data_IF_489650359751
#
_entry.id   IF_489650359751
#
_cell.length_a   1.000
_cell.length_b   1.000
_cell.length_c   1.000
_cell.angle_alpha   90.00
_cell.angle_beta   90.00
_cell.angle_gamma   90.00
#
_symmetry.space_group_name_H-M   'P 1'
#
loop_
_entity.id
_entity.type
_entity.pdbx_description
1 polymer ?
#
# COMPACT_ATOMS: atom_id res chain seq x y z
N UNK A 1 5.74 0.74 -10.56
CA UNK A 1 6.46 1.77 -11.12
C UNK A 1 6.29 3.11 -10.71
N UNK A 2 7.18 3.71 -10.53
CA UNK A 2 7.27 5.22 -10.33
C UNK A 2 6.22 6.57 -11.23
N UNK A 3 5.74 7.45 -10.28
CA UNK A 3 4.85 8.15 -11.10
C UNK A 3 5.80 8.84 -11.96
N UNK A 4 7.16 9.09 -12.53
CA UNK A 4 7.94 9.63 -13.29
C UNK A 4 8.16 8.79 -14.59
N UNK A 5 7.65 7.40 -14.39
CA UNK A 5 8.01 7.20 -15.26
C UNK A 5 6.38 6.81 -16.00
N UNK A 6 5.32 7.11 -15.88
CA UNK A 6 4.19 7.40 -16.45
C UNK A 6 4.52 8.10 -18.02
N UNK A 7 4.02 7.56 -19.24
CA UNK A 7 3.53 8.14 -20.48
C UNK A 7 2.82 8.94 -20.40
N UNK A 8 2.39 10.14 -21.58
CA UNK A 8 1.13 11.25 -21.40
C UNK A 8 0.09 10.61 -21.75
N UNK A 9 -0.75 10.99 -20.64
CA UNK A 9 -2.65 9.92 -21.08
C UNK A 9 -3.02 8.95 -20.21
N UNK A 10 -1.39 8.52 -19.39
CA UNK A 10 -1.54 7.40 -18.97
C UNK A 10 -2.51 7.68 -17.39
N UNK A 11 -3.46 7.00 -16.86
CA UNK A 11 -4.18 7.02 -15.75
C UNK A 11 -3.46 5.71 -15.13
N UNK A 12 -3.00 5.83 -13.24
CA UNK A 12 -2.52 5.22 -12.84
C UNK A 12 -3.29 5.63 -11.00
N UNK A 13 -2.97 4.39 -10.24
CA UNK A 13 -3.30 4.50 -8.44
C UNK A 13 -1.94 4.82 -8.20
N UNK A 14 -1.90 5.55 -7.16
CA UNK A 14 -0.87 5.46 -5.70
C UNK A 14 -1.48 5.03 -5.26
N UNK A 15 -0.08 4.29 -4.97
CA UNK A 15 0.25 2.95 -4.07
C UNK A 15 1.23 3.47 -2.64
N UNK A 16 2.10 4.07 -2.82
CA UNK A 16 2.60 4.70 -1.67
C UNK A 16 3.75 5.81 -2.11
N UNK A 17 3.87 7.01 -1.29
CA UNK A 17 4.47 8.35 -1.62
C UNK A 17 5.22 7.68 -0.73
N UNK A 18 7.13 8.01 -1.02
CA UNK A 18 7.87 7.68 -0.20
C UNK A 18 8.84 9.05 0.42
N UNK A 19 9.76 9.52 0.99
CA UNK A 19 10.26 10.38 1.37
C UNK A 19 9.86 11.19 2.68
N UNK A 20 10.93 12.11 3.34
CA UNK A 20 10.73 12.23 4.64
C UNK A 20 10.42 13.51 4.88
N UNK A 21 10.09 13.71 6.13
CA UNK A 21 9.33 15.86 6.27
C UNK A 21 8.92 16.25 5.69
N UNK A 22 8.97 17.74 5.48
CA UNK A 22 8.10 18.63 4.70
C UNK A 22 7.46 17.97 3.87
N UNK A 23 8.36 17.63 2.25
CA UNK A 23 8.11 17.24 0.97
C UNK A 23 6.77 16.06 1.43
N UNK A 24 7.16 14.96 2.63
CA UNK A 24 5.78 13.91 2.29
C UNK A 24 4.82 14.39 2.86
N UNK A 25 4.48 15.55 3.63
CA UNK A 25 3.76 16.27 4.28
C UNK A 25 3.20 16.98 3.19
N UNK A 26 3.46 17.75 2.22
CA UNK A 26 3.11 19.16 1.04
C UNK A 26 2.31 17.84 0.04
N UNK A 27 3.24 16.79 -0.33
CA UNK A 27 2.62 15.74 -1.30
C UNK A 27 1.32 14.75 -0.87
N UNK A 28 1.30 14.52 0.58
CA UNK A 28 -0.20 14.41 1.01
C UNK A 28 -1.44 15.49 1.02
N UNK A 29 -0.87 16.96 1.36
CA UNK A 29 -1.87 18.00 1.00
C UNK A 29 -2.36 18.19 -0.05
N UNK A 30 -1.03 18.37 -1.22
CA UNK A 30 -1.42 18.86 -2.74
C UNK A 30 -2.47 17.16 -3.17
N UNK A 31 -2.80 15.95 -2.56
CA UNK A 31 -3.43 15.37 -2.87
C UNK A 31 -3.28 13.98 -3.05
N UNK A 32 -1.92 13.56 -3.50
CA UNK A 32 -1.15 12.37 -3.67
C UNK A 32 -0.90 11.36 -2.72
N UNK A 33 -2.23 11.08 -2.30
CA UNK A 33 -2.68 10.04 -1.24
C UNK A 33 -2.80 8.46 -2.16
N UNK A 34 -2.67 7.73 -1.35
CA UNK A 34 -2.97 6.18 -1.24
C UNK A 34 -4.21 5.56 -2.05
N UNK A 35 -4.68 5.07 -3.01
CA UNK A 35 -5.61 4.77 -3.75
C UNK A 35 -6.24 5.84 -4.16
N UNK A 36 -5.54 7.21 -4.78
CA UNK A 36 -6.37 7.79 -5.75
C UNK A 36 -5.80 7.45 -7.14
N UNK A 37 -6.13 8.18 -8.21
CA UNK A 37 -6.11 8.25 -9.46
C UNK A 37 -5.13 9.50 -9.94
N UNK A 38 -4.07 9.21 -10.51
CA UNK A 38 -3.67 10.49 -10.90
C UNK A 38 -3.21 10.15 -12.32
N UNK A 39 -3.14 11.13 -13.49
CA UNK A 39 -2.83 11.31 -14.59
C UNK A 39 -1.86 11.70 -15.52
N UNK A 40 -1.13 11.53 -16.04
CA UNK A 40 0.21 12.54 -16.55
C UNK A 40 -0.46 13.75 -17.91
N UNK A 41 -0.30 14.71 -17.70
CA UNK A 41 -0.87 15.49 -18.64
C UNK A 41 0.20 16.50 -19.62
N UNK A 42 1.27 15.90 -19.22
CA UNK A 42 2.73 15.92 -19.87
C UNK A 42 2.35 17.41 -20.78
N UNK A 43 3.16 18.80 -20.40
CA UNK A 43 3.16 20.12 -21.41
C UNK A 43 4.51 20.79 -21.13
N UNK A 44 5.47 20.30 -21.34
CA UNK A 44 6.74 20.89 -20.94
C UNK A 44 8.04 20.49 -21.98
N UNK A 45 8.84 21.36 -22.19
CA UNK A 45 9.84 21.03 -24.13
C UNK A 45 11.09 19.75 -23.48
N UNK A 46 10.91 20.10 -22.05
CA UNK A 46 12.38 19.07 -21.19
C UNK A 46 11.76 18.26 -20.84
N UNK A 47 10.98 17.27 -20.42
CA UNK A 47 10.06 16.84 -19.90
C UNK A 47 10.87 16.98 -17.87
N UNK A 48 10.82 18.05 -17.34
CA UNK A 48 10.32 18.33 -15.99
C UNK A 48 10.53 19.87 -15.90
N UNK A 49 9.49 20.39 -15.36
CA UNK A 49 8.33 19.63 -14.58
C UNK A 49 7.71 19.06 -15.55
N UNK A 50 6.55 18.11 -14.47
CA UNK A 50 5.81 16.73 -15.46
C UNK A 50 4.15 17.88 -14.53
N UNK A 51 3.25 17.72 -15.26
CA UNK A 51 2.06 17.99 -15.49
C UNK A 51 1.08 16.62 -14.80
N UNK A 52 1.01 16.76 -13.99
CA UNK A 52 -0.39 15.26 -13.22
C UNK A 52 -1.44 16.29 -12.77
N UNK A 53 -2.73 15.89 -13.25
CA UNK A 53 -4.22 15.67 -12.89
C UNK A 53 -4.30 14.71 -11.77
N UNK A 54 -4.78 15.57 -10.58
CA UNK A 54 -4.93 14.60 -9.27
C UNK A 54 -6.01 15.57 -8.36
N UNK A 55 -7.62 14.47 -8.16
CA UNK A 55 -8.44 15.08 -7.79
C UNK A 55 -9.18 16.11 -8.35
N UNK A 56 -8.85 15.97 -9.68
CA UNK A 56 -9.95 17.05 -10.24
C UNK A 56 -9.10 18.29 -10.39
N UNK A 57 -8.35 18.77 -10.23
CA UNK A 57 -6.92 19.87 -10.39
C UNK A 57 -5.92 19.21 -10.70
N UNK A 58 -5.22 20.50 -11.40
CA UNK A 58 -3.98 20.44 -12.05
C UNK A 58 -3.01 20.42 -11.19
N UNK A 59 -1.25 19.92 -10.98
CA UNK A 59 -0.02 19.82 -10.57
C UNK A 59 0.32 19.49 -11.11
N UNK A 60 2.00 20.76 -11.34
CA UNK A 60 3.43 20.56 -11.23
C UNK A 60 4.39 19.57 -10.79
N UNK A 61 4.85 18.83 -10.79
CA UNK A 61 5.74 18.22 -9.93
C UNK A 61 6.98 18.20 -10.55
N UNK A 62 7.91 17.96 -9.73
CA UNK A 62 9.37 17.74 -10.65
C UNK A 62 9.97 16.54 -10.54
N UNK A 63 10.80 15.91 -11.52
CA UNK A 63 10.81 14.48 -11.99
C UNK A 63 11.28 13.62 -10.52
N UNK A 64 12.15 14.60 -9.69
CA UNK A 64 12.72 14.52 -8.83
C UNK A 64 11.98 13.66 -7.09
N UNK A 65 10.60 14.48 -7.26
CA UNK A 65 9.48 14.38 -6.93
C UNK A 65 8.84 13.09 -6.62
N UNK A 66 8.27 13.51 -8.28
CA UNK A 66 7.69 12.26 -8.65
C UNK A 66 8.20 10.87 -9.09
N UNK A 67 9.40 10.69 -8.93
CA UNK A 67 10.09 9.21 -8.46
C UNK A 67 9.53 9.02 -7.01
N UNK A 68 9.52 9.76 -6.11
CA UNK A 68 9.28 9.50 -4.73
C UNK A 68 7.69 8.62 -4.91
N UNK A 69 6.84 8.82 -5.79
CA UNK A 69 5.71 8.50 -6.00
C UNK A 69 5.50 6.97 -6.26
N UNK A 70 5.19 6.46 -5.96
CA UNK A 70 4.97 4.49 -6.37
C UNK A 70 3.13 4.34 -6.76
N UNK A 71 3.48 3.88 -8.16
CA UNK A 71 2.29 4.05 -8.79
C UNK A 71 1.84 2.33 -9.55
N UNK A 72 0.46 2.16 -10.10
CA UNK A 72 0.05 1.08 -10.68
C UNK A 72 -0.63 1.52 -11.71
N UNK A 73 -0.05 1.84 -12.99
CA UNK A 73 -1.04 1.68 -14.14
C UNK A 73 -2.05 0.92 -14.65
N UNK A 74 -3.43 1.63 -14.87
CA UNK A 74 -4.64 1.05 -15.43
C UNK A 74 -4.56 -0.35 -15.78
N UNK A 75 -3.79 -1.09 -16.94
CA UNK A 75 -3.31 -2.01 -17.56
C UNK A 75 -2.88 -2.92 -16.57
N UNK A 76 -2.29 -3.00 -15.28
CA UNK A 76 -1.28 -3.45 -14.64
C UNK A 76 -2.53 -4.24 -13.64
N UNK A 77 -3.53 -3.11 -13.40
CA UNK A 77 -4.68 -3.80 -12.40
C UNK A 77 -5.39 -4.89 -13.20
N UNK A 78 -5.62 -4.91 -14.17
CA UNK A 78 -6.82 -6.17 -14.78
C UNK A 78 -5.95 -7.16 -14.38
N UNK A 79 -4.37 -7.48 -14.04
CA UNK A 79 -3.82 -8.91 -13.37
C UNK A 79 -4.20 -9.33 -12.26
N UNK A 80 -4.47 -8.64 -11.51
CA UNK A 80 -4.77 -8.50 -10.15
C UNK A 80 -5.73 -9.69 -9.63
N UNK A 81 -5.03 -11.17 -9.60
CA UNK A 81 -6.23 -11.67 -9.18
C UNK A 81 -7.24 -11.79 -8.35
N UNK A 82 -8.31 -11.29 -9.14
CA UNK A 82 -9.83 -10.93 -9.10
C UNK A 82 -10.46 -11.82 -8.19
N UNK A 83 -10.01 -12.83 -7.94
CA UNK A 83 -10.96 -14.10 -7.23
C UNK A 83 -11.48 -14.09 -5.94
N UNK A 84 -11.10 -12.80 -5.43
CA UNK A 84 -11.45 -12.60 -4.14
C UNK A 84 -12.86 -10.87 -3.81
N UNK A 85 -12.89 -10.57 -5.40
CA UNK A 85 -13.94 -9.22 -5.04
C UNK A 85 -15.06 -9.79 -5.42
N UNK A 86 -15.85 -9.00 -4.71
CA UNK A 86 -17.32 -9.29 -5.15
C UNK A 86 -18.19 -8.05 -6.14
N UNK A 87 -18.96 -8.66 -6.70
CA UNK A 87 -19.47 -7.94 -8.09
C UNK A 87 -20.28 -6.56 -7.31
N UNK A 88 -20.44 -5.64 -8.32
CA UNK A 88 -20.79 -4.24 -7.89
C UNK A 88 -20.21 -3.13 -7.26
N UNK A 89 -18.91 -3.30 -7.74
CA UNK A 89 -17.74 -2.30 -6.74
C UNK A 89 -17.46 -1.15 -7.95
N UNK A 90 -18.12 0.04 -7.18
CA UNK A 90 -17.02 1.58 -7.78
C UNK A 90 -15.81 1.42 -8.06
N UNK A 91 -15.64 1.82 -9.25
CA UNK A 91 -14.06 1.92 -9.77
C UNK A 91 -13.26 2.46 -8.82
N UNK A 92 -13.42 4.02 -8.31
CA UNK A 92 -12.69 4.08 -6.98
C UNK A 92 -12.18 3.06 -5.61
N UNK A 93 -13.43 2.30 -5.27
CA UNK A 93 -13.60 1.64 -4.27
C UNK A 93 -12.62 0.62 -4.83
N UNK A 94 -12.81 -0.51 -5.78
CA UNK A 94 -11.88 -0.99 -6.58
C UNK A 94 -10.42 -0.77 -6.61
N UNK A 95 -10.03 0.44 -7.01
CA UNK A 95 -8.62 0.92 -7.09
C UNK A 95 -7.92 1.02 -5.97
N UNK A 96 -8.95 1.60 -5.02
CA UNK A 96 -8.59 1.48 -3.18
C UNK A 96 -8.16 0.20 -2.83
N UNK A 97 -8.94 -0.70 -3.09
CA UNK A 97 -8.80 -2.02 -3.01
C UNK A 97 -7.44 -2.77 -3.12
N UNK A 98 -7.32 -2.44 -4.70
CA UNK A 98 -6.04 -2.70 -5.11
C UNK A 98 -4.84 -2.34 -4.48
N UNK A 99 -5.17 -0.74 -4.50
CA UNK A 99 -3.85 -0.11 -3.82
C UNK A 99 -3.91 -0.95 -2.25
N UNK A 100 -4.48 -1.57 -1.69
CA UNK A 100 -4.55 -1.61 -0.25
C UNK A 100 -4.10 -3.40 -0.22
N UNK A 101 -4.55 -4.15 -1.28
CA UNK A 101 -4.36 -5.42 -1.35
C UNK A 101 -2.78 -5.76 -1.79
N UNK A 102 -1.86 -4.57 -2.20
CA UNK A 102 -0.22 -5.33 -2.02
C UNK A 102 0.10 -5.17 -0.59
N UNK A 103 -0.74 -5.59 0.84
CA UNK A 103 -0.23 -5.66 1.89
C UNK A 103 0.76 -6.80 1.87
N UNK A 104 2.21 -6.24 2.03
CA UNK A 104 3.10 -7.40 2.17
C UNK A 104 2.95 -8.34 3.51
N UNK A 105 3.20 -9.16 3.18
CA UNK A 105 3.10 -10.19 4.51
C UNK A 105 3.90 -10.17 5.41
N UNK A 106 3.28 -9.88 6.73
CA UNK A 106 4.64 -9.31 7.86
C UNK A 106 4.91 -10.18 8.56
N UNK A 107 5.59 -10.89 8.43
CA UNK A 107 5.89 -12.32 9.35
C UNK A 107 6.42 -11.49 10.80
N UNK A 108 5.92 -11.81 11.87
CA UNK A 108 5.60 -11.63 13.22
C UNK A 108 5.93 -12.56 14.33
N UNK A 109 7.00 -12.16 15.11
CA UNK A 109 7.40 -13.08 16.37
C UNK A 109 6.57 -12.91 17.48
N UNK A 110 6.08 -13.07 17.80
CA UNK A 110 5.58 -13.08 19.71
C UNK A 110 6.48 -13.64 20.55
N UNK A 111 7.15 -12.45 20.94
CA UNK A 111 8.18 -13.18 22.36
C UNK A 111 8.31 -11.99 23.87
N UNK A 112 8.28 -12.89 25.00
CA UNK A 112 8.05 -12.23 26.22
C UNK A 112 7.83 -13.55 27.28
N UNK A 113 7.48 -13.39 28.29
CA UNK A 113 7.78 -14.15 29.57
C UNK A 113 6.64 -14.74 29.79
N UNK A 114 6.65 -16.37 30.22
CA UNK A 114 5.62 -16.68 30.27
C UNK A 114 4.18 -16.19 31.11
N UNK A 115 3.32 -16.39 30.37
CA UNK A 115 2.20 -16.16 30.78
C UNK A 115 1.46 -14.64 30.65
N UNK A 116 2.66 -14.40 29.96
CA UNK A 116 1.75 -12.73 29.16
C UNK A 116 1.15 -12.72 27.99
N UNK A 117 0.64 -13.72 27.80
CA UNK A 117 -0.71 -13.98 26.94
C UNK A 117 -0.33 -14.17 25.34
N UNK A 118 1.14 -14.13 25.83
CA UNK A 118 1.22 -14.84 23.75
C UNK A 118 0.47 -15.55 22.82
N UNK A 119 -0.10 -16.66 23.81
CA UNK A 119 -0.50 -17.65 23.04
C UNK A 119 -2.06 -17.77 22.49
N UNK A 120 -2.74 -16.53 23.60
CA UNK A 120 -3.78 -16.22 23.67
C UNK A 120 -3.69 -14.98 22.18
N UNK A 121 -2.79 -14.13 22.10
CA UNK A 121 -2.96 -12.94 20.62
C UNK A 121 -2.65 -14.18 19.30
N UNK A 122 -1.46 -15.05 19.88
CA UNK A 122 -1.05 -16.00 18.45
C UNK A 122 -2.62 -17.05 18.02
N UNK A 123 -3.41 -17.51 19.45
CA UNK A 123 -4.45 -18.02 18.65
C UNK A 123 -5.97 -16.99 18.03
N UNK A 124 -5.82 -15.77 18.90
CA UNK A 124 -6.76 -14.78 18.01
C UNK A 124 -6.26 -13.77 16.68
N UNK A 125 -4.90 -14.09 16.24
CA UNK A 125 -4.46 -13.60 15.35
C UNK A 125 -4.68 -14.98 14.03
N UNK A 126 -4.20 -16.22 14.62
CA UNK A 126 -4.06 -17.12 13.45
C UNK A 126 -5.30 -18.14 13.40
N UNK A 127 -6.24 -17.73 14.30
CA UNK A 127 -7.81 -18.41 14.62
C UNK A 127 -7.57 -19.62 15.01
N UNK A 128 -6.34 -20.21 15.73
CA UNK A 128 -6.02 -21.77 16.24
C UNK A 128 -6.39 -21.74 17.77
N UNK A 129 -6.13 -22.48 17.94
CA UNK A 129 -6.51 -23.32 19.57
C UNK A 129 -5.13 -23.47 20.30
N UNK A 130 -3.87 -23.26 20.69
CA UNK A 130 -2.86 -23.85 20.94
C UNK A 130 -3.09 -23.71 22.27
N UNK A 131 -2.35 -25.04 23.17
CA UNK A 131 -2.96 -24.64 24.79
C UNK A 131 -1.21 -24.74 24.51
N UNK A 132 -1.27 -23.97 26.13
CA UNK A 132 -0.01 -24.31 26.80
C UNK A 132 0.37 -25.41 27.12
N UNK A 133 1.77 -25.76 27.29
CA UNK A 133 2.29 -27.04 27.89
C UNK A 133 2.26 -27.39 29.16
N UNK A 134 2.02 -28.50 29.48
CA UNK A 134 2.29 -28.95 31.22
C UNK A 134 3.93 -28.48 32.01
N UNK A 135 4.67 -27.12 31.81
CA UNK A 135 5.68 -27.22 32.60
C UNK A 135 4.53 -25.91 32.97
N UNK A 136 4.81 -25.38 34.71
CA UNK A 136 3.77 -24.42 34.94
C UNK A 136 4.12 -22.83 34.37
N UNK A 137 3.70 -22.30 33.24
CA UNK A 137 3.40 -21.60 32.58
C UNK A 137 4.80 -21.00 31.29
N UNK A 138 5.24 -22.59 30.78
CA UNK A 138 6.40 -21.99 29.74
C UNK A 138 6.21 -22.48 28.75
N UNK A 139 5.57 -21.79 27.35
CA UNK A 139 5.75 -22.43 26.48
C UNK A 139 6.83 -22.34 25.63
N UNK A 140 7.76 -23.49 25.45
CA UNK A 140 9.19 -23.84 25.03
C UNK A 140 9.43 -24.47 23.19
N UNK A 141 8.04 -24.32 22.32
CA UNK A 141 8.09 -24.78 21.29
C UNK A 141 7.63 -23.36 20.47
N UNK A 142 8.60 -23.39 19.64
CA UNK A 142 8.34 -22.13 18.29
C UNK A 142 7.25 -22.82 17.83
N UNK A 143 6.37 -21.85 17.38
CA UNK A 143 4.78 -21.95 16.64
C UNK A 143 4.58 -21.02 15.54
N UNK A 144 4.55 -21.59 14.39
CA UNK A 144 4.06 -20.91 13.30
C UNK A 144 2.46 -20.68 12.67
N UNK A 145 1.62 -19.67 12.03
CA UNK A 145 0.60 -19.45 12.07
C UNK A 145 0.60 -18.44 10.83
N UNK A 146 -1.08 -18.63 10.10
CA UNK A 146 -0.90 -17.25 9.26
C UNK A 146 -2.41 -17.09 9.02
#
# INVERSE_FOLDING_TARGET
MKLADLHPGEKAVIVKVSGHGGFRKRILEMGFVRGKVVETLQNAPLMDPVKYRVMGYEVSLRRSEAANVEVVGMSQLAEVDLKDMPEGLVEEEALRRVALSRRKHIRVALVGNPNCGKTALFNRASGGHEHEGNYGGVTVDAKEGS
#
